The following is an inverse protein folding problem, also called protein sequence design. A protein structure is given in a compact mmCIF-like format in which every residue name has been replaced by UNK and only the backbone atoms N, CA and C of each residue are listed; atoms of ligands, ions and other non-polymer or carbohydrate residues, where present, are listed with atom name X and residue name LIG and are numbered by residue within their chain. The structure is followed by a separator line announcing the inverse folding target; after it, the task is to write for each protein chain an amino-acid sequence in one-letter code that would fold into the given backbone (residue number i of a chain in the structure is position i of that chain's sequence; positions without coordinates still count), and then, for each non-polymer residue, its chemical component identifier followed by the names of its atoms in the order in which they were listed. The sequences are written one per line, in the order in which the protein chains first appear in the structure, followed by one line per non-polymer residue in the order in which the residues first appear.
data_IF_894940266700
#
_entry.id   IF_894940266700
#
_cell.length_a   1.000
_cell.length_b   1.000
_cell.length_c   1.000
_cell.angle_alpha   90.00
_cell.angle_beta   90.00
_cell.angle_gamma   90.00
#
_symmetry.space_group_name_H-M   'P 1'
#
loop_
_entity.id
_entity.type
_entity.pdbx_description
1 polymer ?
#
# COMPACT_ATOMS: atom_id res chain seq x y z
N UNK A 1 11.96 -20.90 -10.71
CA UNK A 1 11.14 -20.14 -9.39
C UNK A 1 11.43 -19.54 -8.42
N UNK A 2 11.64 -18.81 -7.37
CA UNK A 2 12.16 -18.18 -6.20
C UNK A 2 11.69 -19.09 -5.35
N UNK A 3 12.78 -19.34 -4.41
CA UNK A 3 12.11 -19.93 -3.16
C UNK A 3 11.46 -18.97 -2.13
N UNK A 4 11.24 -19.70 -1.08
CA UNK A 4 10.30 -18.83 -0.13
C UNK A 4 11.60 -18.41 1.02
N UNK A 5 13.07 -19.22 1.33
CA UNK A 5 13.79 -18.88 1.91
C UNK A 5 14.78 -17.51 1.31
N UNK A 6 14.44 -17.15 -0.12
CA UNK A 6 14.93 -15.82 -0.71
C UNK A 6 14.43 -14.66 -0.16
N UNK A 7 12.98 -14.78 -0.33
CA UNK A 7 12.55 -13.91 0.00
C UNK A 7 13.02 -12.89 1.68
N UNK A 8 12.80 -14.32 2.21
CA UNK A 8 13.27 -13.12 3.41
C UNK A 8 14.96 -12.82 4.18
N UNK A 9 15.64 -14.02 2.82
CA UNK A 9 17.19 -12.82 2.90
C UNK A 9 17.15 -11.91 1.85
N UNK A 10 16.82 -11.85 1.01
CA UNK A 10 17.27 -11.19 -0.08
C UNK A 10 16.72 -10.11 -0.52
N UNK A 11 14.88 -9.99 -0.06
CA UNK A 11 14.00 -9.11 -0.20
C UNK A 11 14.70 -7.50 0.13
N UNK A 12 14.78 -6.67 -0.70
CA UNK A 12 14.95 -5.07 0.00
C UNK A 12 13.66 -4.27 -0.01
N UNK A 13 12.62 -4.06 1.31
CA UNK A 13 11.34 -3.20 1.22
C UNK A 13 11.34 -2.18 0.78
N UNK A 14 12.95 -1.01 0.89
CA UNK A 14 12.76 -0.37 0.54
C UNK A 14 13.24 0.65 -1.37
N UNK A 15 13.61 -0.75 -1.53
CA UNK A 15 14.53 -0.68 -3.10
C UNK A 15 12.83 -0.96 -3.78
N UNK A 16 12.02 -1.82 -3.02
CA UNK A 16 10.69 -2.24 -3.60
C UNK A 16 9.76 -0.86 -4.06
N UNK A 17 9.58 -0.34 -2.50
CA UNK A 17 9.01 0.69 -2.33
C UNK A 17 9.23 1.65 -3.01
N UNK A 18 10.15 2.28 -3.60
CA UNK A 18 11.26 3.36 -4.08
C UNK A 18 11.28 3.10 -5.80
N UNK A 19 10.76 2.17 -6.17
CA UNK A 19 10.73 1.40 -7.41
C UNK A 19 9.35 1.38 -8.11
N UNK A 20 8.56 0.99 -7.30
CA UNK A 20 7.39 0.47 -7.73
C UNK A 20 6.10 1.84 -7.51
N UNK A 21 6.41 2.17 -6.45
CA UNK A 21 5.48 2.81 -5.33
C UNK A 21 5.43 4.28 -4.80
N UNK A 22 6.48 5.06 -5.78
CA UNK A 22 6.20 6.36 -6.17
C UNK A 22 4.99 6.86 -7.12
N UNK A 23 4.46 8.07 -7.17
CA UNK A 23 3.72 8.50 -8.19
C UNK A 23 4.02 8.42 -9.35
N UNK A 24 5.69 9.18 -9.26
CA UNK A 24 6.11 9.67 -10.47
C UNK A 24 7.23 8.59 -10.57
N UNK A 25 8.41 8.97 -12.23
CA UNK A 25 9.99 8.47 -11.71
C UNK A 25 9.92 10.13 -12.04
N UNK A 26 12.29 9.19 -11.77
CA UNK A 26 12.63 11.10 -12.11
C UNK A 26 12.37 11.86 -13.64
N UNK A 27 12.08 11.42 -14.02
CA UNK A 27 11.85 12.13 -15.26
C UNK A 27 10.35 12.97 -15.10
N UNK A 28 10.21 12.69 -14.08
CA UNK A 28 8.13 13.12 -13.59
C UNK A 28 7.35 12.32 -14.59
N UNK A 29 7.53 11.09 -15.47
CA UNK A 29 6.38 10.13 -15.73
C UNK A 29 5.99 9.24 -14.98
N UNK A 30 4.28 9.54 -15.33
CA UNK A 30 3.36 8.97 -14.49
C UNK A 30 4.00 7.06 -13.88
N UNK A 31 3.43 7.21 -12.57
CA UNK A 31 3.51 5.39 -12.88
C UNK A 31 1.99 4.58 -12.62
N UNK A 32 1.76 4.64 -13.60
CA UNK A 32 0.61 4.40 -14.34
C UNK A 32 0.06 2.91 -13.50
N UNK A 33 0.80 1.96 -13.55
CA UNK A 33 0.40 1.15 -12.81
C UNK A 33 -0.23 1.52 -11.26
N UNK A 34 0.85 2.20 -10.37
CA UNK A 34 -0.03 2.43 -9.31
C UNK A 34 -1.04 3.41 -8.96
N UNK A 35 -1.15 4.36 -10.29
CA UNK A 35 -2.11 5.31 -10.62
C UNK A 35 -3.67 4.55 -10.72
N UNK A 36 -3.72 3.70 -12.15
CA UNK A 36 -4.69 2.49 -12.03
C UNK A 36 -5.09 1.86 -10.95
N UNK A 37 -4.48 0.86 -9.69
CA UNK A 37 -4.72 0.50 -9.12
C UNK A 37 -5.27 1.24 -7.88
N UNK A 38 -4.84 1.91 -8.15
CA UNK A 38 -5.83 3.22 -6.87
C UNK A 38 -6.75 3.58 -7.26
N UNK A 39 -6.81 3.86 -8.37
CA UNK A 39 -8.39 4.31 -9.24
C UNK A 39 -9.59 2.87 -8.87
N UNK A 40 -9.31 1.80 -9.12
CA UNK A 40 -9.63 1.00 -9.62
C UNK A 40 -10.23 0.17 -7.92
N UNK A 41 -9.03 0.45 -7.01
CA UNK A 41 -9.32 -0.35 -5.34
C UNK A 41 -10.05 0.83 -5.19
N UNK A 42 -10.50 2.30 -5.30
CA UNK A 42 -11.43 3.18 -5.08
C UNK A 42 -12.70 2.96 -5.44
N UNK A 43 -12.92 2.65 -6.60
CA UNK A 43 -14.13 2.10 -7.41
C UNK A 43 -14.67 0.65 -6.83
N UNK A 44 -14.03 0.07 -6.14
CA UNK A 44 -14.14 -1.29 -5.84
C UNK A 44 -15.03 -0.93 -4.15
N UNK A 45 -13.82 -0.64 -2.99
CA UNK A 45 -14.77 0.22 -1.70
C UNK A 45 -15.25 1.31 -2.32
N UNK A 46 -15.90 1.98 -3.00
CA UNK A 46 -17.02 2.52 -3.49
C UNK A 46 -18.17 2.11 -3.90
N UNK A 47 -18.28 1.00 -3.55
CA UNK A 47 -19.77 -0.06 -4.05
C UNK A 47 -20.26 -0.13 -2.44
N UNK A 48 -21.48 0.23 -2.40
CA UNK A 48 -22.68 -0.03 -0.92
C UNK A 48 -22.11 -1.46 -0.31
N UNK A 49 -21.88 -2.34 -1.03
CA UNK A 49 -21.94 -3.93 -1.01
C UNK A 49 -20.43 -4.32 -0.19
N UNK A 50 -20.00 -3.47 -0.28
CA UNK A 50 -18.35 -3.87 -0.16
C UNK A 50 -17.48 -3.19 1.53
N UNK A 51 -18.11 -3.71 2.52
CA UNK A 51 -17.92 -3.17 3.56
C UNK A 51 -18.26 -4.18 5.06
N UNK A 52 -17.26 -4.34 6.16
CA UNK A 52 -17.96 -5.30 6.98
C UNK A 52 -17.21 -4.62 8.62
N UNK A 53 -16.93 -5.39 9.46
CA UNK A 53 -16.37 -5.18 10.25
C UNK A 53 -14.62 -5.59 10.47
N UNK A 54 -13.89 -6.44 9.91
CA UNK A 54 -12.62 -6.89 9.72
C UNK A 54 -12.26 -6.90 8.46
N UNK A 55 -11.17 -6.35 7.63
CA UNK A 55 -10.30 -7.12 6.58
C UNK A 55 -9.15 -7.20 6.49
N UNK A 56 -8.64 -8.67 6.08
CA UNK A 56 -7.30 -9.58 6.15
C UNK A 56 -7.11 -9.33 5.03
N UNK A 57 -5.37 -8.23 4.76
CA UNK A 57 -4.96 -8.49 3.66
C UNK A 57 -3.75 -9.40 3.95
N UNK A 58 -3.83 -10.12 2.57
CA UNK A 58 -2.31 -11.16 2.60
C UNK A 58 -1.63 -11.06 1.81
N UNK A 59 0.01 -10.99 2.43
CA UNK A 59 0.73 -10.65 1.64
C UNK A 59 0.91 -9.21 1.39
N UNK A 60 0.41 -8.22 2.38
CA UNK A 60 0.61 -6.69 2.09
C UNK A 60 2.14 -6.11 1.71
N UNK A 61 3.05 -7.13 1.85
CA UNK A 61 4.28 -6.11 1.47
C UNK A 61 4.52 -5.58 2.27
N UNK A 62 5.46 -3.97 1.95
CA UNK A 62 5.41 -2.95 2.89
C UNK A 62 4.72 -2.06 2.48
N UNK A 63 3.96 -2.42 2.28
CA UNK A 63 2.80 -1.24 1.03
C UNK A 63 1.42 -1.31 1.97
N UNK A 64 0.54 -0.01 1.60
CA UNK A 64 -0.70 0.47 2.74
C UNK A 64 -1.71 1.32 1.39
N UNK A 65 -1.27 1.41 0.34
CA UNK A 65 -1.64 1.95 -0.74
C UNK A 65 -3.12 0.92 -1.30
N UNK A 66 -3.35 -0.45 -0.74
CA UNK A 66 -4.34 -1.22 -1.30
C UNK A 66 -5.09 -0.87 -0.07
N UNK A 67 -5.01 -0.04 1.06
CA UNK A 67 -5.59 0.23 2.28
C UNK A 67 -6.52 1.14 2.42
N UNK A 68 -5.80 2.25 1.69
CA UNK A 68 -6.27 3.63 1.66
C UNK A 68 -8.01 4.13 1.61
N UNK A 69 -8.15 3.10 0.77
CA UNK A 69 -9.86 3.34 0.15
C UNK A 69 -10.87 2.26 0.92
N UNK A 70 -9.93 0.93 1.85
CA UNK A 70 -10.37 0.43 2.41
C UNK A 70 -10.90 0.69 3.91
N UNK A 71 -10.09 1.33 4.09
CA UNK A 71 -10.46 2.22 5.20
C UNK A 71 -11.47 3.09 5.93
N UNK A 72 -11.75 3.51 5.25
CA UNK A 72 -13.49 4.29 5.38
C UNK A 72 -14.21 2.92 4.70
N UNK A 73 -14.32 1.91 5.42
CA UNK A 73 -15.40 0.63 4.84
C UNK A 73 -15.22 -0.38 5.70
N UNK A 74 -13.81 -0.62 6.69
CA UNK A 74 -13.95 -1.58 7.90
C UNK A 74 -13.55 -1.13 8.83
N UNK A 75 -13.95 -1.25 9.94
CA UNK A 75 -13.39 -0.71 10.83
C UNK A 75 -11.90 -1.72 11.52
N UNK A 76 -11.98 -2.81 11.58
CA UNK A 76 -10.28 -3.63 11.60
C UNK A 76 -10.00 -3.85 10.43
N UNK A 77 -8.56 -3.27 10.36
CA UNK A 77 -7.58 -4.03 8.75
C UNK A 77 -6.22 -5.07 9.78
N UNK A 78 -6.10 -6.93 9.02
CA UNK A 78 -5.38 -7.14 9.51
C UNK A 78 -4.48 -7.26 8.23
N UNK A 79 -3.18 -6.55 8.04
CA UNK A 79 -2.12 -6.54 7.36
C UNK A 79 -0.79 -7.66 7.58
N UNK A 80 -0.86 -8.82 6.82
CA UNK A 80 0.09 -10.29 6.73
C UNK A 80 1.04 -10.06 5.80
N UNK A 81 2.29 -10.26 6.08
CA UNK A 81 3.24 -10.74 5.11
C UNK A 81 3.88 -11.70 5.65
N UNK A 82 4.85 -12.52 4.54
CA UNK A 82 5.59 -13.59 5.30
C UNK A 82 6.91 -13.06 5.42
N UNK A 83 7.27 -11.96 5.37
CA UNK A 83 8.67 -11.70 5.08
C UNK A 83 8.59 -10.25 6.59
N UNK A 84 9.67 -10.72 7.67
CA UNK A 84 9.86 -9.93 8.40
C UNK A 84 9.94 -8.42 8.36
N UNK A 85 10.97 -8.15 7.35
CA UNK A 85 11.81 -7.04 6.39
C UNK A 85 10.68 -5.97 6.53
N UNK A 86 9.33 -6.58 5.70
CA UNK A 86 8.26 -5.88 5.17
C UNK A 86 7.52 -5.43 6.63
N UNK A 87 7.29 -6.70 7.48
CA UNK A 87 6.09 -5.81 8.65
C UNK A 87 6.95 -5.12 9.27
N UNK A 88 8.07 -5.48 9.34
CA UNK A 88 9.45 -4.12 9.73
C UNK A 88 9.19 -2.67 9.12
N UNK A 89 8.95 -2.70 7.89
CA UNK A 89 9.08 -1.31 7.12
C UNK A 89 7.17 -0.43 7.94
N UNK A 90 6.26 -1.48 7.41
CA UNK A 90 4.67 -1.37 7.91
C UNK A 90 4.51 -0.89 9.57
N UNK A 91 5.53 -1.06 10.39
CA UNK A 91 5.84 -0.76 12.09
C UNK A 91 6.29 0.90 11.57
N UNK A 92 7.79 0.62 11.11
CA UNK A 92 7.82 1.77 10.78
C UNK A 92 7.40 3.05 10.34
N UNK A 93 6.03 3.05 9.64
CA UNK A 93 5.14 3.95 9.20
C UNK A 93 4.65 4.33 10.36
N UNK A 94 3.97 3.25 10.88
CA UNK A 94 2.45 3.35 11.72
C UNK A 94 3.37 4.07 12.95
N UNK A 95 4.65 4.23 13.17
CA UNK A 95 5.40 4.60 14.73
C UNK A 95 5.88 6.04 14.10
N UNK A 96 5.99 6.41 12.73
CA UNK A 96 5.83 7.79 12.31
C UNK A 96 7.49 7.87 12.33
N UNK A 97 8.54 6.71 12.19
CA UNK A 97 10.11 6.61 12.74
C UNK A 97 10.57 7.41 10.96
N UNK A 98 11.82 8.07 11.28
CA UNK A 98 12.99 8.43 10.49
C UNK A 98 13.15 7.16 9.66
N UNK A 99 13.12 7.38 7.97
CA UNK A 99 13.11 6.62 7.28
C UNK A 99 12.31 5.74 7.06
N UNK A 100 11.20 6.03 7.76
CA UNK A 100 9.90 4.90 6.82
C UNK A 100 9.46 5.92 4.87
N UNK A 101 8.78 5.07 4.75
CA UNK A 101 8.71 5.87 3.11
C UNK A 101 7.35 6.84 3.31
N UNK A 102 7.51 7.45 2.23
CA UNK A 102 6.96 8.85 2.16
C UNK A 102 5.40 8.45 1.39
N UNK A 103 4.24 7.62 2.36
CA UNK A 103 3.09 8.13 1.16
C UNK A 103 2.52 9.15 0.99
N UNK A 104 2.65 10.31 1.60
CA UNK A 104 1.66 11.36 1.72
C UNK A 104 1.51 11.96 -0.18
N UNK A 105 2.32 11.50 -0.74
CA UNK A 105 1.68 11.68 -2.40
C UNK A 105 0.75 10.90 -2.22
N UNK A 106 0.93 9.52 -2.43
CA UNK A 106 -0.26 8.39 -2.68
C UNK A 106 -1.66 8.68 -1.80
N UNK A 107 -1.67 9.20 -0.76
CA UNK A 107 -2.08 9.54 0.46
C UNK A 107 -3.19 10.56 -0.31
N UNK A 108 -2.55 11.75 -0.30
CA UNK A 108 -2.79 12.73 -0.83
C UNK A 108 -3.74 12.29 -2.36
N UNK A 109 -3.40 11.63 -3.34
CA UNK A 109 -3.93 11.64 -4.49
C UNK A 109 -5.44 10.72 -4.51
N UNK A 110 -5.15 9.86 -3.05
CA UNK A 110 -6.69 8.90 -2.78
C UNK A 110 -7.74 9.54 -2.08
N UNK A 111 -7.24 10.70 -1.30
CA UNK A 111 -8.26 11.81 -0.82
C UNK A 111 -9.07 12.78 -1.66
N UNK A 112 -7.90 13.07 -2.96
CA UNK A 112 -8.43 13.76 -3.92
C UNK A 112 -9.55 13.08 -5.19
N UNK A 113 -9.30 11.71 -4.88
CA UNK A 113 -10.63 10.87 -5.69
C UNK A 113 -11.42 10.64 -5.01
N UNK A 114 -11.47 10.73 -3.38
CA UNK A 114 -12.34 10.78 -2.80
C UNK A 114 -13.26 11.57 -2.42
N UNK A 115 -13.03 12.54 -2.35
CA UNK A 115 -13.05 13.94 -2.51
C UNK A 115 -13.98 14.88 -3.77
N UNK A 116 -13.76 14.00 -5.05
CA UNK A 116 -14.85 14.26 -6.32
C UNK A 116 -15.89 13.42 -5.76
N UNK A 117 -16.86 12.82 -4.90
CA UNK A 117 -17.62 12.24 -5.05
C UNK A 117 -19.02 13.20 -4.89
#
# INVERSE_FOLDING_TARGET
FTGVDVYQRSFNPQEYLKEFYTLSDSEGRPNAFLIQNLRSLFTMFSLDGLRGDTLIDVGCGPTIYQLLSACERFQEIIALDYTDQNRRELEKWLKNEAGAFDWRPVVKYVCELEGDR
#
